data_IF_119947575455
#
_entry.id   IF_119947575455
#
_cell.length_a   1.000
_cell.length_b   1.000
_cell.length_c   1.000
_cell.angle_alpha   90.00
_cell.angle_beta   90.00
_cell.angle_gamma   90.00
#
_symmetry.space_group_name_H-M   'P 1'
#
loop_
_entity.id
_entity.type
_entity.pdbx_description
1 polymer ?
#
# COMPACT_ATOMS: atom_id res chain seq x y z
N UNK A 1 15.19 2.16 -24.59
CA UNK A 1 13.99 2.14 -23.87
C UNK A 1 14.22 1.89 -22.36
N UNK A 2 13.48 2.47 -21.60
CA UNK A 2 14.10 2.19 -20.04
C UNK A 2 12.61 0.78 -19.80
N UNK A 3 13.76 -0.10 -18.71
CA UNK A 3 12.70 -1.04 -18.12
C UNK A 3 11.64 -0.99 -17.46
N UNK A 4 10.58 -1.76 -16.67
CA UNK A 4 9.42 -1.20 -16.26
C UNK A 4 10.08 -0.63 -14.34
N UNK A 5 10.71 -1.38 -14.36
CA UNK A 5 11.33 -0.92 -12.95
C UNK A 5 12.38 0.59 -13.11
N UNK A 6 12.97 0.63 -13.95
CA UNK A 6 13.59 1.91 -14.21
C UNK A 6 12.71 2.90 -14.79
N UNK A 7 11.54 2.83 -14.61
CA UNK A 7 10.91 3.66 -15.02
C UNK A 7 10.41 4.13 -13.62
N UNK A 8 9.71 3.26 -12.45
CA UNK A 8 9.12 3.65 -11.57
C UNK A 8 10.20 3.74 -10.54
N UNK A 9 11.21 3.62 -10.86
CA UNK A 9 12.46 4.47 -9.72
C UNK A 9 12.83 5.96 -10.41
N UNK A 10 12.47 6.09 -11.55
CA UNK A 10 12.09 7.68 -12.03
C UNK A 10 11.02 8.60 -11.55
N UNK A 11 10.09 7.68 -11.50
CA UNK A 11 8.69 8.44 -10.88
C UNK A 11 8.84 8.76 -9.26
N UNK A 12 9.44 7.66 -8.84
CA UNK A 12 9.66 8.02 -7.66
C UNK A 12 10.49 8.87 -7.08
N UNK A 13 11.93 9.16 -7.92
CA UNK A 13 12.82 10.12 -7.68
C UNK A 13 11.76 11.19 -8.23
N UNK A 14 11.10 11.54 -8.65
CA UNK A 14 10.42 12.70 -9.46
C UNK A 14 9.77 13.35 -8.00
N UNK A 15 8.79 12.33 -7.54
CA UNK A 15 7.55 12.66 -6.56
C UNK A 15 9.08 13.44 -5.45
N UNK A 16 10.09 13.02 -4.64
CA UNK A 16 10.93 13.17 -4.24
C UNK A 16 11.05 14.44 -4.01
N UNK A 17 11.45 14.84 -5.50
CA UNK A 17 12.03 16.52 -5.94
C UNK A 17 10.96 17.39 -5.28
N UNK A 18 9.37 17.08 -6.16
CA UNK A 18 8.22 17.63 -6.19
C UNK A 18 7.98 18.22 -4.76
N UNK A 19 8.66 17.29 -3.28
CA UNK A 19 8.15 17.92 -2.41
C UNK A 19 6.67 18.01 -1.99
N UNK A 20 5.65 17.28 -2.49
CA UNK A 20 3.94 17.34 -2.59
C UNK A 20 3.67 16.98 -0.98
N UNK A 21 3.02 17.71 -0.70
CA UNK A 21 2.45 17.57 1.59
C UNK A 21 1.58 15.71 1.47
N UNK A 22 0.92 16.17 -0.08
CA UNK A 22 -0.20 14.44 -0.40
C UNK A 22 0.59 13.72 -1.33
N UNK A 23 0.85 12.67 -0.89
CA UNK A 23 1.54 11.02 -2.17
C UNK A 23 0.59 10.46 -2.33
N UNK A 24 0.28 10.36 -3.85
CA UNK A 24 -0.52 9.00 -4.00
C UNK A 24 0.41 8.05 -4.90
N UNK A 25 0.00 6.79 -4.12
CA UNK A 25 0.89 5.58 -4.72
C UNK A 25 0.83 4.75 -5.13
N UNK A 26 0.50 4.34 -6.68
CA UNK A 26 -0.12 3.10 -7.25
C UNK A 26 0.63 2.27 -7.75
N UNK A 27 0.02 1.16 -6.89
CA UNK A 27 1.00 0.01 -6.90
C UNK A 27 2.53 -0.30 -7.09
N UNK A 28 2.77 1.15 -5.91
CA UNK A 28 4.47 1.33 -5.93
C UNK A 28 5.58 0.00 -5.77
N UNK A 29 5.05 -0.74 -5.48
CA UNK A 29 5.62 -2.21 -4.84
C UNK A 29 5.60 -3.75 -5.88
N UNK A 30 4.52 -3.45 -6.73
CA UNK A 30 4.28 -4.41 -7.21
C UNK A 30 5.35 -5.42 -8.31
N UNK A 31 6.24 -4.55 -9.42
CA UNK A 31 7.31 -5.10 -9.74
C UNK A 31 8.55 -5.18 -9.53
N UNK A 32 9.04 -4.84 -7.67
CA UNK A 32 9.99 -5.25 -6.70
C UNK A 32 10.13 -6.87 -6.61
N UNK A 33 11.46 -7.00 -6.93
CA UNK A 33 12.06 -8.49 -6.72
C UNK A 33 11.83 -8.34 -5.07
N UNK A 34 11.65 -9.73 -4.85
CA UNK A 34 11.50 -9.59 -3.30
C UNK A 34 13.04 -9.85 -2.48
N UNK A 35 14.31 -9.55 -3.03
CA UNK A 35 15.44 -9.14 -2.63
C UNK A 35 15.55 -7.41 -2.17
N UNK A 36 15.19 -6.32 -3.40
CA UNK A 36 15.29 -5.22 -3.14
C UNK A 36 14.08 -4.81 -2.03
N UNK A 37 13.00 -5.44 -2.15
CA UNK A 37 11.71 -5.10 -1.30
C UNK A 37 11.88 -4.13 -0.03
N UNK A 38 12.86 -4.65 0.52
CA UNK A 38 13.20 -3.74 2.29
C UNK A 38 13.46 -2.15 1.45
N UNK A 39 14.69 -2.16 0.81
CA UNK A 39 15.45 -1.20 0.37
C UNK A 39 14.18 -0.05 -0.12
N UNK A 40 13.69 -0.62 -1.17
CA UNK A 40 12.74 -0.14 -1.23
C UNK A 40 11.79 0.70 -0.57
N UNK A 41 11.29 -0.27 0.68
CA UNK A 41 10.06 0.46 1.19
C UNK A 41 11.04 1.56 2.29
N UNK A 42 12.02 1.48 2.59
CA UNK A 42 13.03 2.07 3.49
C UNK A 42 12.87 3.72 2.96
N UNK A 43 12.60 3.72 1.41
CA UNK A 43 13.23 4.56 0.67
C UNK A 43 11.66 5.46 0.96
N UNK A 44 10.76 4.57 0.23
CA UNK A 44 8.90 4.99 0.66
C UNK A 44 8.48 5.43 1.56
N UNK A 45 9.24 5.10 2.99
CA UNK A 45 9.15 5.49 4.29
C UNK A 45 9.64 6.86 4.54
N UNK A 46 11.08 6.73 4.27
CA UNK A 46 11.75 8.23 4.12
C UNK A 46 11.07 9.75 3.16
N UNK A 47 10.48 8.69 2.11
CA UNK A 47 9.61 9.91 0.95
C UNK A 47 8.38 10.57 1.60
N UNK A 48 7.40 9.45 2.50
CA UNK A 48 6.17 9.50 3.13
C UNK A 48 6.13 10.06 4.57
N UNK A 49 7.41 10.20 5.47
CA UNK A 49 7.61 11.02 6.69
C UNK A 49 7.46 12.59 6.47
N UNK A 50 6.28 13.18 7.38
CA UNK A 50 5.85 14.23 7.15
C UNK A 50 5.11 14.80 5.86
N UNK A 51 4.31 13.77 5.43
CA UNK A 51 3.24 13.76 4.56
C UNK A 51 2.13 13.39 4.30
N UNK A 52 1.42 13.50 4.22
CA UNK A 52 0.13 12.25 4.02
C UNK A 52 -0.18 11.68 2.84
N UNK A 53 -0.22 10.28 2.45
CA UNK A 53 0.05 9.29 1.50
C UNK A 53 -0.66 8.23 1.73
N UNK A 54 -1.12 8.41 0.61
CA UNK A 54 -2.10 7.50 0.26
C UNK A 54 -1.68 6.47 -0.61
N UNK A 55 -1.24 4.92 0.10
CA UNK A 55 -1.17 3.76 -0.62
C UNK A 55 -2.33 2.71 -1.24
N UNK A 56 -1.89 2.41 -2.64
CA UNK A 56 -2.98 0.98 -3.38
C UNK A 56 -1.98 0.06 -3.14
N UNK A 57 -2.83 -0.78 -2.64
CA UNK A 57 -1.51 -1.93 -1.86
C UNK A 57 -2.07 -3.07 -2.74
N UNK A 58 -1.35 -3.81 -3.32
CA UNK A 58 -1.24 -5.24 -3.90
C UNK A 58 -1.26 -6.47 -2.94
N UNK A 59 -0.56 -6.02 -2.28
CA UNK A 59 -0.07 -7.27 -1.19
C UNK A 59 -0.31 -6.85 0.52
N UNK A 60 -1.11 -8.19 1.14
CA UNK A 60 -0.92 -7.95 2.65
C UNK A 60 0.09 -7.24 3.42
N UNK A 61 1.24 -8.20 2.94
CA UNK A 61 2.37 -7.44 3.32
C UNK A 61 2.56 -5.74 3.46
N UNK A 62 2.55 -4.93 2.42
CA UNK A 62 1.86 -3.65 2.31
C UNK A 62 0.95 -3.00 3.19
N UNK A 63 -0.20 -3.18 3.11
CA UNK A 63 -1.65 -2.84 3.71
C UNK A 63 -1.30 -3.20 5.36
N UNK A 64 -0.43 -4.27 5.92
CA UNK A 64 -0.60 -4.40 7.61
C UNK A 64 0.63 -3.27 7.47
N UNK A 65 1.62 -2.51 7.28
CA UNK A 65 2.23 -1.29 7.82
C UNK A 65 1.67 -0.37 7.71
N UNK A 66 0.40 -0.07 7.35
CA UNK A 66 -0.59 0.80 7.62
C UNK A 66 -1.09 1.47 9.31
N UNK A 67 -1.25 2.76 8.92
CA UNK A 67 -1.82 3.59 10.47
C UNK A 67 -2.88 2.90 9.92
N UNK A 68 -3.67 3.60 8.95
CA UNK A 68 -4.94 3.34 8.91
C UNK A 68 -5.49 2.56 7.50
N UNK A 69 -6.46 1.73 7.46
CA UNK A 69 -6.69 1.11 6.37
C UNK A 69 -8.16 0.89 5.60
N UNK A 70 -8.23 1.54 4.45
CA UNK A 70 -9.91 1.07 4.18
C UNK A 70 -10.22 -0.37 2.95
N UNK A 71 -11.00 -0.69 3.50
CA UNK A 71 -11.26 -1.97 2.40
C UNK A 71 -12.02 -1.57 1.25
N UNK A 72 -12.26 -1.40 0.42
CA UNK A 72 -13.07 -1.10 -0.84
C UNK A 72 -13.27 -2.28 -1.87
N UNK A 73 -14.79 -2.34 -1.31
CA UNK A 73 -15.90 -3.55 -1.90
C UNK A 73 -17.03 -2.83 -3.00
N UNK A 74 -17.09 -3.24 -4.08
CA UNK A 74 -18.05 -2.53 -5.42
C UNK A 74 -17.78 -0.93 -5.45
N UNK A 75 -17.18 -0.74 -5.65
CA UNK A 75 -16.84 0.59 -5.14
C UNK A 75 -17.25 1.93 -3.95
N UNK A 76 -17.13 1.05 -2.80
CA UNK A 76 -17.75 1.76 -1.34
C UNK A 76 -16.44 0.98 -0.85
N UNK A 77 -16.07 2.81 0.37
CA UNK A 77 -15.17 1.73 1.46
C UNK A 77 -16.70 1.15 2.48
N UNK A 78 -16.22 -0.45 2.78
CA UNK A 78 -17.40 -0.80 3.10
C UNK A 78 -16.34 -1.32 4.82
N UNK A 79 -15.20 -1.39 5.39
CA UNK A 79 -14.35 -1.10 6.37
C UNK A 79 -13.39 -0.20 6.54
N UNK A 80 -13.39 0.29 7.44
CA UNK A 80 -12.20 0.96 7.90
C UNK A 80 -11.40 0.99 9.11
N UNK A 81 -9.83 1.28 9.41
CA UNK A 81 -9.47 0.64 10.82
C UNK A 81 -8.13 0.50 10.99
N UNK A 82 -7.23 -0.08 11.88
CA UNK A 82 -5.95 -0.51 11.77
C UNK A 82 -5.61 -1.77 11.73
N UNK A 83 -4.96 -2.56 11.42
CA UNK A 83 -4.90 -3.77 10.96
C UNK A 83 -5.42 -4.74 11.89
N UNK A 84 -5.22 -4.55 13.30
CA UNK A 84 -6.04 -5.15 14.25
C UNK A 84 -7.28 -5.02 14.45
N UNK A 85 -7.56 -3.53 14.46
CA UNK A 85 -9.11 -3.55 14.31
C UNK A 85 -9.83 -4.20 13.62
N UNK A 86 -9.34 -4.14 12.39
CA UNK A 86 -9.92 -4.94 11.20
C UNK A 86 -9.93 -6.75 11.04
N UNK A 87 -8.73 -7.02 11.59
CA UNK A 87 -8.72 -8.77 11.99
C UNK A 87 -9.73 -8.82 13.00
N UNK A 88 -9.73 -8.21 13.90
CA UNK A 88 -11.20 -8.56 15.31
C UNK A 88 -12.51 -8.65 14.68
N UNK A 89 -12.69 -7.50 13.98
CA UNK A 89 -14.09 -7.18 13.39
C UNK A 89 -13.70 -8.51 12.64
N UNK A 90 -13.38 -8.81 12.25
CA UNK A 90 -14.05 -10.47 10.93
C UNK A 90 -14.59 -10.00 10.14
N UNK A 91 -14.53 -9.27 9.28
CA UNK A 91 -15.05 -8.41 8.01
C UNK A 91 -14.44 -9.37 7.07
N UNK A 92 -14.45 -8.45 5.47
CA UNK A 92 -13.76 -8.33 4.67
C UNK A 92 -12.44 -8.39 4.39
N UNK A 93 -11.59 -7.84 5.24
CA UNK A 93 -9.83 -7.71 6.07
C UNK A 93 -9.60 -8.97 6.29
N UNK A 94 -10.27 -9.17 7.37
CA UNK A 94 -9.85 -11.04 7.67
C UNK A 94 -10.13 -11.83 6.86
N UNK A 95 -11.05 -12.04 6.09
CA UNK A 95 -11.00 -12.97 4.92
C UNK A 95 -10.29 -12.86 3.73
N UNK A 96 -9.53 -11.62 3.22
CA UNK A 96 -8.50 -11.64 2.83
C UNK A 96 -6.92 -11.62 3.39
N UNK A 97 -6.76 -11.71 4.75
CA UNK A 97 -6.04 -12.14 5.16
C UNK A 97 -5.60 -13.65 5.04
N UNK A 98 -6.75 -14.33 5.62
CA UNK A 98 -7.25 -15.92 5.71
C UNK A 98 -6.62 -16.64 4.06
N UNK A 99 -7.12 -15.91 3.20
CA UNK A 99 -6.79 -16.26 1.88
C UNK A 99 -5.69 -15.78 1.25
N UNK A 100 -4.94 -14.76 1.70
CA UNK A 100 -3.36 -14.80 1.59
C UNK A 100 -2.48 -15.30 2.35
N UNK A 101 -2.71 -16.19 3.49
CA UNK A 101 -2.16 -16.67 4.21
C UNK A 101 -2.21 -18.02 3.42
N UNK A 102 -3.39 -18.15 2.86
CA UNK A 102 -3.00 -19.72 1.89
C UNK A 102 -2.53 -20.03 0.38
N UNK A 103 -2.32 -18.80 -0.14
CA UNK A 103 -2.28 -19.16 -1.40
C UNK A 103 -0.95 -18.43 -2.21
N UNK A 104 0.10 -19.12 -2.30
CA UNK A 104 0.90 -19.64 -3.55
C UNK A 104 0.48 -20.08 -4.98
N UNK A 105 -0.68 -19.10 -5.32
CA UNK A 105 -1.27 -19.06 -6.52
C UNK A 105 -1.62 -17.80 -6.83
N UNK A 106 -1.93 -17.27 -8.10
CA UNK A 106 -2.09 -15.62 -8.30
C UNK A 106 -3.48 -15.61 -8.54
N UNK A 107 -3.86 -14.36 -8.11
CA UNK A 107 -4.96 -13.72 -9.30
C UNK A 107 -6.74 -13.80 -8.39
N UNK A 108 -7.02 -13.22 -7.25
CA UNK A 108 -7.82 -12.50 -7.81
C UNK A 108 -8.23 -11.58 -6.27
N UNK A 109 -8.31 -9.83 -6.83
CA UNK A 109 -8.75 -8.94 -6.53
C UNK A 109 -9.45 -8.72 -4.98
N UNK A 110 -9.01 -7.63 -4.45
CA UNK A 110 -9.24 -6.46 -3.81
C UNK A 110 -8.84 -6.28 -2.57
N UNK A 111 -7.92 -5.16 -2.10
CA UNK A 111 -7.30 -3.89 -1.31
C UNK A 111 -6.88 -2.97 -1.39
N UNK A 112 -7.43 -2.03 -1.17
CA UNK A 112 -7.51 -0.52 -1.98
C UNK A 112 -7.52 0.18 -0.81
N UNK A 113 -6.65 0.89 0.26
CA UNK A 113 -5.97 2.17 0.94
C UNK A 113 -5.40 2.15 1.92
N UNK A 114 -4.16 2.54 2.04
CA UNK A 114 -3.69 2.30 3.41
C UNK A 114 -3.29 4.39 3.77
N UNK A 115 -3.55 4.93 4.39
CA UNK A 115 -3.15 6.45 5.03
C UNK A 115 -2.20 6.38 5.55
N UNK A 116 -0.97 6.93 5.39
CA UNK A 116 0.53 6.96 6.44
C UNK A 116 0.57 8.12 6.48
N UNK A 117 -0.10 8.51 7.80
CA UNK A 117 0.00 9.66 8.97
C UNK A 117 -0.59 11.05 8.38
N UNK A 118 -1.30 11.51 9.60
CA UNK A 118 -2.19 12.91 9.42
C UNK A 118 -3.34 13.19 8.97
N UNK A 119 -4.10 12.80 9.13
CA UNK A 119 -5.64 13.46 8.16
C UNK A 119 -5.94 13.92 9.88
N UNK A 120 -5.50 15.18 9.71
CA UNK A 120 -6.99 16.35 10.45
C UNK A 120 -7.68 16.61 9.01
N UNK A 121 -8.75 16.08 9.34
CA UNK A 121 -9.85 16.44 8.36
C UNK A 121 -10.60 16.93 9.07
#
# INVERSE_FOLDING_TARGET
LLSGGQRQRIAIARALLKDAPILLLDEATSNIDNESEHLVWEALRRLMEGRTTLLIAHRLSTARQADMIFVVAGGRIVEQGTHEELLSAGGHYRRLCEASGEDSSGHKKSLFAYVAEGIRV
#
